data_IF_469997450034
#
_entry.id   IF_469997450034
#
_cell.length_a   1.000
_cell.length_b   1.000
_cell.length_c   1.000
_cell.angle_alpha   90.00
_cell.angle_beta   90.00
_cell.angle_gamma   90.00
#
_symmetry.space_group_name_H-M   'P 1'
#
loop_
_entity.id
_entity.type
_entity.pdbx_description
1 polymer ?
#
# COMPACT_ATOMS: atom_id res chain seq x y z
N UNK A 1 -9.01 -37.34 12.73
CA UNK A 1 -9.83 -36.88 11.62
C UNK A 1 -10.59 -36.00 11.59
N UNK A 2 -11.11 -34.58 12.63
CA UNK A 2 -11.89 -33.55 12.83
C UNK A 2 -11.35 -32.42 12.56
N UNK A 3 -10.50 -32.01 11.38
CA UNK A 3 -10.18 -30.43 11.52
C UNK A 3 -10.39 -30.20 9.71
N UNK A 4 -10.86 -30.46 9.02
CA UNK A 4 -11.55 -29.88 7.11
C UNK A 4 -12.13 -29.21 6.78
N UNK A 5 -13.70 -29.59 8.02
CA UNK A 5 -14.57 -28.61 7.69
C UNK A 5 -14.50 -27.25 8.04
N UNK A 6 -13.96 -26.63 8.61
CA UNK A 6 -13.82 -24.83 8.66
C UNK A 6 -13.46 -23.90 7.56
N UNK A 7 -12.34 -24.71 6.71
CA UNK A 7 -11.86 -23.28 5.19
C UNK A 7 -12.81 -23.62 4.48
N UNK A 8 -13.54 -24.62 3.89
CA UNK A 8 -14.90 -24.61 2.91
C UNK A 8 -15.66 -23.77 3.47
N UNK A 9 -15.93 -23.15 4.63
CA UNK A 9 -17.16 -22.59 5.15
C UNK A 9 -16.91 -21.07 4.62
N UNK A 10 -15.60 -20.99 4.49
CA UNK A 10 -14.67 -19.45 4.70
C UNK A 10 -14.83 -19.02 3.22
N UNK A 11 -14.51 -19.90 2.63
CA UNK A 11 -14.26 -20.14 0.91
C UNK A 11 -15.39 -20.08 0.14
N UNK A 12 -16.17 -21.05 0.99
CA UNK A 12 -17.73 -20.04 0.26
C UNK A 12 -18.65 -18.97 0.49
N UNK A 13 -18.02 -18.36 1.59
CA UNK A 13 -18.69 -16.97 1.61
C UNK A 13 -18.34 -15.82 1.09
N UNK A 14 -16.31 -16.22 1.01
CA UNK A 14 -15.62 -15.15 0.00
C UNK A 14 -16.16 -15.21 -1.40
N UNK A 15 -16.30 -16.70 -1.53
CA UNK A 15 -17.15 -16.94 -3.49
C UNK A 15 -18.36 -16.35 -3.98
N UNK A 16 -19.35 -16.64 -2.94
CA UNK A 16 -20.42 -16.25 -2.89
C UNK A 16 -21.03 -14.69 -2.98
N UNK A 17 -19.95 -14.03 -2.18
CA UNK A 17 -20.02 -12.40 -2.40
C UNK A 17 -19.42 -11.80 -3.27
N UNK A 18 -18.36 -12.37 -4.07
CA UNK A 18 -17.38 -11.89 -5.22
C UNK A 18 -18.28 -12.08 -6.63
N UNK A 19 -18.94 -13.52 -6.68
CA UNK A 19 -19.52 -13.74 -7.29
C UNK A 19 -20.93 -12.85 -7.90
N UNK A 20 -21.39 -12.28 -6.80
CA UNK A 20 -22.52 -11.94 -6.79
C UNK A 20 -21.97 -10.28 -6.45
N UNK A 21 -21.25 -9.96 -6.03
CA UNK A 21 -20.46 -8.51 -7.20
C UNK A 21 -20.04 -8.48 -8.69
N UNK A 22 -19.39 -9.33 -8.83
CA UNK A 22 -18.90 -9.77 -10.19
C UNK A 22 -20.52 -9.67 -11.09
N UNK A 23 -21.31 -10.70 -10.64
CA UNK A 23 -22.64 -10.84 -11.14
C UNK A 23 -23.62 -9.49 -11.28
N UNK A 24 -23.35 -8.67 -10.44
CA UNK A 24 -24.51 -7.08 -10.42
C UNK A 24 -23.43 -6.38 -11.41
N UNK A 25 -21.90 -6.87 -11.18
CA UNK A 25 -21.38 -5.83 -11.95
C UNK A 25 -21.57 -5.81 -13.30
N UNK A 26 -21.25 -7.03 -13.60
CA UNK A 26 -21.40 -7.28 -15.25
C UNK A 26 -22.76 -7.23 -15.69
N UNK A 27 -24.06 -7.40 -15.49
CA UNK A 27 -25.36 -7.05 -15.28
C UNK A 27 -26.10 -5.68 -15.50
N UNK A 28 -25.38 -5.10 -14.46
CA UNK A 28 -25.14 -3.37 -14.76
C UNK A 28 -23.94 -3.25 -15.63
N UNK A 29 -23.05 -3.52 -15.87
CA UNK A 29 -21.94 -3.37 -16.96
C UNK A 29 -22.62 -3.16 -18.14
N UNK A 30 -23.42 -4.18 -18.62
CA UNK A 30 -23.79 -4.36 -20.16
C UNK A 30 -25.32 -3.31 -20.49
N UNK A 31 -25.71 -3.00 -19.43
CA UNK A 31 -27.15 -2.21 -19.64
C UNK A 31 -26.32 -0.88 -19.67
N UNK A 32 -25.44 -0.77 -18.51
CA UNK A 32 -24.72 0.97 -18.60
C UNK A 32 -23.91 0.76 -20.12
N UNK A 33 -23.66 0.23 -20.22
CA UNK A 33 -22.92 0.12 -21.65
C UNK A 33 -23.21 0.53 -22.99
N UNK A 34 -24.73 0.12 -23.09
CA UNK A 34 -25.45 0.78 -24.20
C UNK A 34 -25.87 2.06 -23.81
N UNK A 35 -26.31 2.39 -22.74
CA UNK A 35 -26.65 4.07 -22.03
C UNK A 35 -25.09 4.81 -21.98
N UNK A 36 -24.66 4.49 -21.57
CA UNK A 36 -23.09 4.88 -21.71
C UNK A 36 -22.41 5.69 -22.80
N UNK A 37 -22.75 5.08 -24.04
CA UNK A 37 -22.71 6.13 -24.98
C UNK A 37 -23.02 7.03 -25.85
N UNK A 38 -24.53 7.82 -24.61
CA UNK A 38 -25.29 8.83 -25.07
C UNK A 38 -25.12 9.64 -23.37
N UNK A 39 -24.44 9.07 -22.51
CA UNK A 39 -24.09 9.66 -21.20
C UNK A 39 -22.84 9.47 -20.26
N UNK A 40 -21.89 9.60 -21.42
CA UNK A 40 -20.65 9.10 -21.15
C UNK A 40 -19.96 10.14 -19.61
N UNK A 41 -20.51 11.50 -20.13
CA UNK A 41 -20.08 12.15 -18.80
C UNK A 41 -20.80 12.66 -17.93
N UNK A 42 -22.18 12.13 -17.47
CA UNK A 42 -22.47 12.10 -16.13
C UNK A 42 -22.05 10.55 -15.36
N UNK A 43 -21.87 9.83 -16.66
CA UNK A 43 -21.33 8.22 -15.59
C UNK A 43 -19.61 8.69 -15.19
N UNK A 44 -18.49 9.59 -15.85
CA UNK A 44 -17.72 9.63 -15.30
C UNK A 44 -17.29 11.02 -14.54
N UNK A 45 -18.63 11.69 -14.11
CA UNK A 45 -19.27 12.66 -13.46
C UNK A 45 -19.13 12.00 -12.38
N UNK A 46 -20.07 11.15 -12.02
CA UNK A 46 -20.40 10.31 -10.88
C UNK A 46 -19.40 9.07 -10.09
N UNK A 47 -18.24 8.86 -10.76
CA UNK A 47 -17.38 8.16 -10.92
C UNK A 47 -16.16 8.63 -10.05
N UNK A 48 -15.97 10.32 -10.89
CA UNK A 48 -15.47 11.27 -10.52
C UNK A 48 -15.92 11.72 -8.84
N UNK A 49 -17.11 11.53 -8.34
CA UNK A 49 -17.34 12.67 -7.08
C UNK A 49 -17.39 11.16 -5.93
N UNK A 50 -17.46 10.07 -6.58
CA UNK A 50 -17.38 9.17 -5.93
C UNK A 50 -15.55 8.38 -5.42
N UNK A 51 -14.74 8.41 -6.36
CA UNK A 51 -13.19 7.88 -6.12
C UNK A 51 -12.24 8.86 -5.76
N UNK A 52 -12.43 10.37 -6.11
CA UNK A 52 -11.77 11.30 -6.36
C UNK A 52 -11.45 11.70 -4.72
N UNK A 53 -12.87 11.89 -4.16
CA UNK A 53 -12.79 12.31 -2.70
C UNK A 53 -12.26 10.89 -1.85
N UNK A 54 -12.77 9.84 -1.90
CA UNK A 54 -12.10 8.79 -1.42
C UNK A 54 -10.37 8.91 -1.33
N UNK A 55 -10.01 8.46 -2.67
CA UNK A 55 -8.45 8.81 -2.53
C UNK A 55 -7.89 9.86 -1.97
N UNK A 56 -8.81 11.00 -2.24
CA UNK A 56 -8.15 12.77 -1.52
C UNK A 56 -8.19 12.15 -0.13
N UNK A 57 -9.19 12.26 0.36
CA UNK A 57 -9.27 11.56 2.22
C UNK A 57 -8.21 10.38 2.71
N UNK A 58 -8.26 9.64 1.84
CA UNK A 58 -7.29 8.38 2.36
C UNK A 58 -5.75 8.68 2.48
N UNK A 59 -5.34 9.69 1.27
CA UNK A 59 -4.18 9.99 1.29
C UNK A 59 -4.09 11.23 2.88
N UNK A 60 -4.46 11.92 2.52
CA UNK A 60 -4.62 13.06 3.74
C UNK A 60 -3.85 11.93 5.06
N UNK A 61 -5.05 11.00 5.59
CA UNK A 61 -5.01 10.20 6.95
C UNK A 61 -4.11 9.13 6.55
N UNK A 62 -3.20 8.79 5.74
CA UNK A 62 -2.90 7.70 5.38
C UNK A 62 -1.35 7.68 6.33
N UNK A 63 -0.95 8.42 7.07
CA UNK A 63 0.15 8.67 7.86
C UNK A 63 1.36 8.98 6.17
N UNK A 64 2.42 9.40 6.82
CA UNK A 64 3.73 9.70 6.16
C UNK A 64 4.49 9.94 7.11
N UNK A 65 5.89 9.60 6.46
CA UNK A 65 6.75 10.37 7.44
C UNK A 65 6.55 11.78 7.75
N UNK A 66 7.70 11.98 8.50
CA UNK A 66 7.61 13.87 8.61
C UNK A 66 8.70 14.67 7.51
N UNK A 67 8.08 15.30 7.38
CA UNK A 67 8.41 16.23 6.07
C UNK A 67 7.84 16.22 5.19
N UNK A 68 8.46 16.45 3.96
CA UNK A 68 8.21 16.35 2.36
C UNK A 68 6.96 15.60 2.15
N UNK A 69 6.68 14.41 3.02
CA UNK A 69 6.32 13.43 2.28
C UNK A 69 5.07 13.51 2.70
N UNK A 70 4.29 14.06 4.31
CA UNK A 70 3.38 14.52 4.97
C UNK A 70 2.47 15.67 3.83
N UNK A 71 3.37 16.74 3.67
CA UNK A 71 2.91 17.93 3.25
C UNK A 71 2.40 17.61 1.69
N UNK A 72 3.01 17.02 0.72
CA UNK A 72 3.00 16.44 -0.36
C UNK A 72 1.52 15.52 -0.56
N UNK A 73 1.59 14.54 0.42
CA UNK A 73 0.21 13.78 0.95
C UNK A 73 -0.96 14.81 0.88
N UNK A 74 -1.12 15.52 1.88
CA UNK A 74 -2.12 16.58 2.32
C UNK A 74 -2.60 17.45 1.56
N UNK A 75 -1.24 17.78 0.69
CA UNK A 75 -1.58 18.75 -0.70
C UNK A 75 -2.70 17.96 -1.69
N UNK A 76 -1.29 16.84 -1.78
CA UNK A 76 -2.62 15.77 -2.77
C UNK A 76 -4.07 15.31 -2.86
N UNK A 77 -3.75 15.38 -1.48
CA UNK A 77 -5.25 15.03 -0.65
C UNK A 77 -6.22 16.13 -0.84
N UNK A 78 -5.96 17.16 -0.39
CA UNK A 78 -7.02 18.33 -1.19
C UNK A 78 -7.42 18.90 -2.01
N UNK A 79 -6.41 18.57 -2.76
CA UNK A 79 -6.81 18.91 -4.75
C UNK A 79 -7.76 17.24 -5.05
N UNK A 80 -7.40 16.34 -4.55
CA UNK A 80 -8.67 15.21 -5.32
C UNK A 80 -9.53 15.74 -4.68
N UNK A 81 -9.61 16.11 -3.16
CA UNK A 81 -11.33 15.96 -3.05
C UNK A 81 -11.82 17.39 -3.40
N UNK A 82 -10.86 18.57 -3.87
CA UNK A 82 -11.62 19.73 -4.21
C UNK A 82 -12.39 18.97 -5.88
N UNK A 83 -11.09 18.60 -6.52
CA UNK A 83 -11.67 18.31 -7.78
C UNK A 83 -13.00 17.15 -7.77
N UNK A 84 -13.14 16.49 -6.99
CA UNK A 84 -14.13 15.31 -6.62
C UNK A 84 -15.46 16.25 -6.39
N UNK A 85 -15.43 17.61 -6.03
CA UNK A 85 -16.33 18.62 -5.88
C UNK A 85 -16.88 19.26 -6.63
N UNK A 86 -16.29 19.19 -8.05
CA UNK A 86 -16.39 19.80 -9.15
C UNK A 86 -17.98 19.42 -9.75
N UNK A 87 -18.02 17.89 -9.70
CA UNK A 87 -19.15 17.40 -10.76
C UNK A 87 -20.39 18.09 -9.80
N UNK A 88 -20.44 18.61 -8.78
CA UNK A 88 -21.00 18.79 -8.17
C UNK A 88 -22.04 20.60 -8.35
N UNK A 89 -20.57 20.83 -8.15
CA UNK A 89 -20.72 22.63 -9.18
C UNK A 89 -21.51 22.51 -10.28
N UNK A 90 -21.15 21.71 -11.66
CA UNK A 90 -21.04 21.53 -13.03
C UNK A 90 -22.69 21.30 -13.18
N UNK A 91 -22.54 20.31 -12.53
CA UNK A 91 -24.14 19.73 -12.80
C UNK A 91 -25.51 20.94 -12.09
N UNK A 92 -24.90 21.31 -10.99
CA UNK A 92 -25.96 22.23 -10.20
C UNK A 92 -25.86 23.36 -10.92
N UNK A 93 -24.66 24.37 -11.83
CA UNK A 93 -24.61 25.56 -12.56
C UNK A 93 -25.37 24.96 -13.87
N UNK A 94 -25.48 23.98 -14.82
CA UNK A 94 -25.86 23.36 -16.09
C UNK A 94 -27.86 23.38 -15.18
N UNK A 95 -27.58 22.66 -14.44
CA UNK A 95 -29.11 22.65 -13.85
C UNK A 95 -30.22 24.29 -13.79
N UNK A 96 -29.23 25.00 -12.88
CA UNK A 96 -29.83 26.41 -12.96
C UNK A 96 -29.78 27.39 -13.73
N UNK A 97 -29.31 26.69 -14.67
CA UNK A 97 -29.34 28.04 -16.62
C UNK A 97 -30.02 27.02 -17.07
N UNK A 98 -30.87 25.97 -17.07
CA UNK A 98 -31.97 25.33 -17.75
C UNK A 98 -33.24 25.99 -17.48
N UNK A 99 -33.61 26.65 -16.40
CA UNK A 99 -34.84 27.06 -15.51
C UNK A 99 -35.60 25.77 -15.65
N UNK A 100 -35.50 24.25 -15.81
CA UNK A 100 -36.21 23.50 -16.40
C UNK A 100 -36.56 22.98 -14.92
N UNK A 101 -36.56 22.81 -13.99
CA UNK A 101 -37.42 22.51 -13.18
C UNK A 101 -36.74 23.64 -11.94
N UNK A 102 -37.99 23.88 -11.14
CA UNK A 102 -37.81 24.78 -10.48
C UNK A 102 -36.91 24.64 -9.02
N UNK A 103 -36.42 25.91 -8.41
CA UNK A 103 -35.13 25.72 -7.58
C UNK A 103 -35.25 24.53 -6.41
N UNK A 104 -36.02 23.91 -6.64
CA UNK A 104 -35.59 22.66 -6.12
C UNK A 104 -34.55 21.39 -6.97
N UNK A 105 -34.65 21.30 -8.19
CA UNK A 105 -33.54 20.67 -9.05
C UNK A 105 -32.11 20.86 -9.01
N UNK A 106 -31.65 22.01 -9.20
CA UNK A 106 -30.45 22.39 -8.32
C UNK A 106 -29.99 22.13 -6.91
N UNK A 107 -30.83 22.22 -6.11
CA UNK A 107 -30.58 21.82 -5.30
C UNK A 107 -30.60 20.29 -5.08
N UNK A 108 -31.53 19.34 -5.50
CA UNK A 108 -31.10 18.51 -6.08
C UNK A 108 -30.05 17.51 -5.92
N UNK A 109 -29.19 17.82 -7.17
CA UNK A 109 -28.17 17.66 -7.66
C UNK A 109 -27.24 18.07 -6.55
N UNK A 110 -26.86 19.19 -6.15
CA UNK A 110 -26.27 19.05 -5.14
C UNK A 110 -26.11 18.26 -3.97
N UNK A 111 -26.99 17.96 -3.29
CA UNK A 111 -27.29 17.05 -2.82
C UNK A 111 -27.04 15.70 -2.61
N UNK A 112 -27.03 15.54 -4.07
CA UNK A 112 -26.96 13.94 -4.44
C UNK A 112 -25.27 13.76 -4.52
N UNK A 113 -24.84 14.36 -5.44
CA UNK A 113 -23.24 14.69 -5.60
C UNK A 113 -22.54 14.88 -3.88
N UNK A 114 -23.04 15.36 -3.34
CA UNK A 114 -23.08 16.39 -2.12
C UNK A 114 -22.74 14.64 -1.20
N UNK A 115 -23.58 14.31 -1.33
CA UNK A 115 -23.87 12.69 -0.18
C UNK A 115 -23.28 12.10 -0.65
N UNK A 116 -23.24 11.33 -2.19
CA UNK A 116 -21.67 11.02 -2.74
C UNK A 116 -20.07 11.14 -2.19
N UNK A 117 -19.95 12.37 -2.62
CA UNK A 117 -18.32 12.68 -2.19
C UNK A 117 -18.41 12.48 -0.58
N UNK A 118 -19.29 12.88 0.03
CA UNK A 118 -19.31 12.71 1.51
C UNK A 118 -19.21 11.40 1.97
N UNK A 119 -20.11 10.47 2.07
CA UNK A 119 -20.00 9.22 1.86
C UNK A 119 -18.31 8.49 1.79
N UNK A 120 -18.13 8.99 0.47
CA UNK A 120 -16.61 8.54 0.00
C UNK A 120 -15.83 9.26 0.82
N UNK A 121 -15.43 10.51 1.15
CA UNK A 121 -14.24 10.95 1.94
C UNK A 121 -14.34 10.23 3.20
N UNK A 122 -15.52 10.08 3.47
CA UNK A 122 -15.61 9.37 4.88
C UNK A 122 -15.06 7.65 4.81
N UNK A 123 -15.06 7.09 3.99
CA UNK A 123 -14.65 5.97 3.31
C UNK A 123 -13.25 5.40 3.48
N UNK A 124 -12.48 6.67 2.56
CA UNK A 124 -11.38 7.06 2.45
C UNK A 124 -10.26 7.47 3.78
N UNK A 125 -11.54 8.20 4.27
CA UNK A 125 -10.57 8.39 5.57
C UNK A 125 -10.50 7.30 6.27
N UNK A 126 -11.14 6.59 6.96
CA UNK A 126 -11.43 5.24 7.44
C UNK A 126 -9.98 4.44 6.62
N UNK A 127 -10.65 4.43 5.64
CA UNK A 127 -9.06 3.49 5.13
C UNK A 127 -8.04 3.40 5.44
N UNK A 128 -7.84 5.28 5.47
CA UNK A 128 -6.28 6.10 5.32
C UNK A 128 -6.32 5.69 7.19
N UNK A 129 -6.95 5.83 7.86
CA UNK A 129 -6.83 5.78 9.55
C UNK A 129 -6.50 3.95 10.01
N UNK A 130 -6.47 3.26 9.19
CA UNK A 130 -6.53 1.57 9.67
C UNK A 130 -5.50 1.21 9.21
N UNK A 131 -4.95 2.30 7.78
CA UNK A 131 -3.89 1.49 6.75
C UNK A 131 -2.72 2.48 7.71
N UNK A 132 -2.95 3.19 8.85
CA UNK A 132 -2.13 4.49 9.73
C UNK A 132 -1.07 3.86 10.26
N UNK A 133 -1.26 2.65 11.15
CA UNK A 133 -0.70 2.12 12.00
C UNK A 133 0.66 0.85 11.71
N UNK A 134 0.15 0.39 10.37
CA UNK A 134 0.77 -0.42 9.82
C UNK A 134 2.19 -0.06 9.09
N UNK A 135 1.80 1.04 8.50
CA UNK A 135 2.85 2.33 7.70
C UNK A 135 4.04 2.64 9.00
N UNK A 136 3.41 3.52 9.69
CA UNK A 136 4.46 3.82 11.20
C UNK A 136 5.26 2.59 11.72
N UNK A 137 4.32 1.13 11.57
CA UNK A 137 5.38 0.34 11.92
C UNK A 137 6.56 -0.10 11.13
N UNK A 138 5.92 0.25 9.57
CA UNK A 138 7.23 -0.06 8.21
C UNK A 138 8.41 0.86 8.58
N UNK A 139 7.88 2.62 8.60
CA UNK A 139 9.07 3.39 9.16
C UNK A 139 9.68 3.22 10.20
N UNK A 140 9.30 2.81 11.36
CA UNK A 140 10.19 2.33 12.35
C UNK A 140 11.21 1.13 12.17
N UNK A 141 10.78 0.00 11.55
CA UNK A 141 11.80 -0.86 10.79
C UNK A 141 12.43 -0.60 10.02
N UNK A 142 12.31 0.89 8.74
CA UNK A 142 13.27 0.87 8.40
C UNK A 142 14.32 2.14 9.25
N UNK A 143 13.85 2.54 9.88
CA UNK A 143 15.21 3.55 10.85
C UNK A 143 15.27 2.61 11.85
N UNK A 144 15.16 1.40 12.27
CA UNK A 144 15.98 0.48 13.20
C UNK A 144 17.34 0.03 12.32
N UNK A 145 17.08 -1.15 10.87
CA UNK A 145 17.69 -1.24 9.82
C UNK A 145 18.48 0.04 9.35
N UNK A 146 18.09 1.08 9.36
CA UNK A 146 19.07 1.70 9.38
C UNK A 146 20.35 2.57 10.32
N UNK A 147 19.73 1.98 11.47
CA UNK A 147 20.35 2.47 12.54
C UNK A 147 21.58 0.78 12.84
N UNK A 148 20.70 0.26 12.43
CA UNK A 148 21.77 -1.48 12.72
C UNK A 148 22.78 -1.19 11.42
N UNK A 149 22.58 -1.04 10.53
CA UNK A 149 23.83 -0.39 9.29
C UNK A 149 24.96 0.19 9.67
N UNK A 150 24.56 1.68 10.24
CA UNK A 150 25.26 2.87 10.39
C UNK A 150 26.14 2.22 11.69
N UNK A 151 25.39 1.22 12.94
CA UNK A 151 26.11 0.92 13.86
C UNK A 151 26.99 -0.25 13.85
N UNK A 152 27.01 -0.84 12.48
CA UNK A 152 28.08 -2.25 12.00
C UNK A 152 28.83 -1.53 10.90
N UNK A 153 28.75 -0.15 10.59
CA UNK A 153 29.78 0.64 9.65
C UNK A 153 29.41 0.16 8.48
N UNK A 154 28.12 -0.10 8.29
CA UNK A 154 27.57 -0.68 6.70
C UNK A 154 27.28 0.85 5.62
N UNK A 155 27.79 1.05 4.66
CA UNK A 155 27.42 2.11 4.25
C UNK A 155 27.37 1.56 2.55
N UNK A 156 26.05 1.66 1.89
CA UNK A 156 25.54 1.83 0.86
C UNK A 156 26.64 2.74 -0.10
N UNK A 157 27.02 2.51 -1.61
CA UNK A 157 27.84 3.27 -2.85
C UNK A 157 26.65 3.52 -3.75
N UNK A 158 26.84 4.89 -3.75
CA UNK A 158 26.07 5.76 -4.80
C UNK A 158 26.59 5.27 -6.34
N UNK A 159 26.66 4.10 -6.47
CA UNK A 159 27.66 3.51 -8.30
C UNK A 159 26.22 2.98 -8.88
N UNK A 160 26.14 2.69 -10.00
CA UNK A 160 25.11 2.08 -10.88
C UNK A 160 25.28 0.61 -10.32
N UNK A 161 26.06 -0.27 -9.42
CA UNK A 161 26.26 -1.28 -8.80
C UNK A 161 26.17 -1.40 -7.62
N UNK A 162 25.29 -1.66 -6.81
CA UNK A 162 24.64 -1.57 -5.57
C UNK A 162 25.23 -2.32 -5.03
N UNK A 163 26.50 -1.29 -4.26
CA UNK A 163 27.37 -2.66 -3.74
C UNK A 163 27.37 -1.81 -1.67
N UNK A 164 27.56 -2.68 -0.87
CA UNK A 164 27.64 -2.06 0.44
C UNK A 164 29.23 -2.50 0.97
N UNK A 165 29.75 -1.37 1.79
CA UNK A 165 30.67 -1.66 2.41
C UNK A 165 30.95 -1.82 3.70
N UNK A 166 31.24 -2.94 4.35
CA UNK A 166 31.27 -2.99 6.17
C UNK A 166 32.24 -2.19 6.41
N UNK A 167 32.21 -2.19 7.54
CA UNK A 167 33.46 -1.47 8.47
C UNK A 167 34.80 -2.39 8.32
N UNK A 168 35.21 -3.07 7.73
CA UNK A 168 36.21 -4.07 7.60
C UNK A 168 36.96 -3.05 5.77
N UNK A 169 35.75 -2.48 5.09
CA UNK A 169 35.98 -1.46 3.82
C UNK A 169 36.42 -2.93 2.94
N UNK A 170 35.46 -4.04 3.02
CA UNK A 170 34.95 -5.17 2.18
C UNK A 170 33.56 -4.61 1.04
N UNK A 171 33.64 -4.86 0.01
CA UNK A 171 32.47 -4.85 -0.73
C UNK A 171 31.82 -5.29 -1.32
N UNK A 172 30.46 -5.71 -0.85
CA UNK A 172 29.91 -6.69 -0.47
C UNK A 172 28.62 -6.17 -1.36
N UNK A 173 28.51 -7.48 -1.89
CA UNK A 173 26.77 -7.98 -3.05
C UNK A 173 25.93 -8.61 -2.19
N UNK A 174 24.45 -7.68 -2.17
CA UNK A 174 23.28 -9.15 -2.18
C UNK A 174 23.08 -10.01 -3.33
N UNK A 175 23.38 -11.52 -2.51
CA UNK A 175 23.11 -12.38 -3.41
C UNK A 175 21.66 -12.94 -3.30
N UNK A 176 21.20 -12.85 -2.23
CA UNK A 176 19.76 -13.47 -1.65
C UNK A 176 19.39 -12.60 -0.40
N UNK A 177 17.86 -12.43 -0.18
CA UNK A 177 17.23 -12.04 0.58
C UNK A 177 16.07 -12.74 1.15
N UNK A 178 16.36 -13.46 2.07
CA UNK A 178 14.66 -13.99 2.71
C UNK A 178 14.20 -13.23 3.73
N UNK A 179 13.09 -14.20 4.20
CA UNK A 179 12.05 -13.60 5.47
C UNK A 179 13.36 -13.61 6.26
N UNK A 180 14.22 -14.40 6.54
CA UNK A 180 14.76 -14.94 7.98
C UNK A 180 16.49 -13.96 8.01
N UNK A 181 16.81 -13.87 6.75
CA UNK A 181 18.49 -13.18 6.49
C UNK A 181 18.57 -12.40 4.84
N UNK A 182 19.23 -11.64 5.12
CA UNK A 182 20.02 -11.45 3.63
C UNK A 182 21.51 -11.78 3.73
N UNK A 183 21.85 -12.69 2.81
CA UNK A 183 22.83 -12.90 2.26
C UNK A 183 23.92 -11.94 1.41
N UNK A 184 24.92 -11.53 1.81
CA UNK A 184 25.94 -10.61 1.13
C UNK A 184 27.18 -11.30 0.35
N UNK A 185 27.58 -11.41 -0.26
CA UNK A 185 28.93 -11.99 -0.90
C UNK A 185 29.77 -10.85 -1.35
N UNK A 186 31.35 -11.07 -0.41
CA UNK A 186 32.49 -9.97 -0.43
C UNK A 186 32.89 -10.16 -2.28
N UNK A 187 33.33 -8.91 -2.66
CA UNK A 187 33.51 -8.76 -4.15
C UNK A 187 34.54 -9.56 -3.94
N UNK A 188 35.39 -10.56 -5.20
CA UNK A 188 36.82 -10.77 -5.62
C UNK A 188 36.94 -12.14 -4.31
N UNK A 189 36.38 -12.66 -3.51
CA UNK A 189 36.67 -13.86 -2.72
C UNK A 189 35.44 -14.53 -3.39
N UNK A 190 35.70 -16.21 -3.08
CA UNK A 190 35.33 -17.17 -3.24
C UNK A 190 34.73 -17.98 -1.63
N UNK A 191 33.69 -18.80 -1.65
CA UNK A 191 33.45 -19.38 -0.76
C UNK A 191 33.46 -18.19 0.80
N UNK A 192 32.94 -17.52 0.97
CA UNK A 192 32.72 -16.28 1.76
C UNK A 192 31.70 -15.66 1.79
N UNK A 193 31.05 -15.15 2.89
CA UNK A 193 29.41 -14.85 2.73
C UNK A 193 29.06 -14.57 3.86
N UNK A 194 28.88 -13.00 4.19
CA UNK A 194 28.05 -12.23 5.15
C UNK A 194 26.95 -12.40 6.10
N UNK A 195 26.14 -12.68 6.46
CA UNK A 195 24.92 -12.86 6.79
C UNK A 195 24.37 -11.66 7.94
N UNK A 196 23.53 -11.18 7.10
CA UNK A 196 21.88 -10.22 8.47
C UNK A 196 20.85 -11.02 8.31
N UNK A 197 20.96 -11.70 9.43
CA UNK A 197 19.82 -12.37 10.39
C UNK A 197 18.16 -10.90 10.45
N UNK A 198 17.41 -11.63 10.37
CA UNK A 198 16.18 -10.55 9.65
C UNK A 198 14.90 -11.09 11.04
N UNK A 199 14.01 -10.07 11.73
CA UNK A 199 13.15 -10.59 12.04
C UNK A 199 12.10 -11.03 11.36
N UNK A 200 10.67 -11.67 12.11
CA UNK A 200 9.87 -11.95 11.17
C UNK A 200 9.21 -10.25 10.96
N UNK A 201 9.29 -9.36 11.72
CA UNK A 201 8.77 -7.91 11.61
C UNK A 201 9.80 -7.30 10.22
N UNK A 202 10.43 -7.52 10.08
CA UNK A 202 11.96 -7.13 9.24
C UNK A 202 12.83 -6.39 9.58
N UNK A 203 13.02 -6.89 10.88
CA UNK A 203 14.18 -6.03 11.60
C UNK A 203 15.17 -6.85 11.41
N UNK A 204 16.54 -6.15 11.25
CA UNK A 204 17.95 -6.66 10.87
C UNK A 204 18.77 -6.48 12.75
N UNK A 205 18.75 -7.90 13.10
CA UNK A 205 19.30 -7.87 14.51
C UNK A 205 20.83 -8.55 14.51
N UNK A 206 21.33 -9.03 13.79
CA UNK A 206 22.81 -9.78 13.97
C UNK A 206 23.55 -9.68 12.36
N UNK A 207 24.78 -9.03 12.64
CA UNK A 207 25.60 -9.03 11.15
C UNK A 207 26.86 -10.13 11.59
N UNK A 208 26.84 -10.97 10.94
CA UNK A 208 28.10 -12.06 10.75
C UNK A 208 29.15 -11.76 10.62
N UNK A 209 29.55 -10.63 9.79
CA UNK A 209 30.80 -10.02 9.10
C UNK A 209 30.87 -11.06 7.86
N UNK A 210 32.14 -11.09 7.08
CA UNK A 210 32.61 -11.67 6.45
C UNK A 210 33.16 -13.26 7.02
N UNK A 211 32.35 -14.32 6.69
CA UNK A 211 32.62 -15.60 7.19
C UNK A 211 32.62 -16.86 6.01
N UNK A 212 33.32 -17.94 6.47
CA UNK A 212 33.06 -19.11 5.20
C UNK A 212 31.87 -19.17 5.00
N UNK A 213 31.71 -20.08 4.14
CA UNK A 213 29.86 -21.01 3.59
C UNK A 213 30.11 -21.89 4.81
N UNK A 214 30.80 -22.83 5.02
CA UNK A 214 30.49 -24.01 6.05
C UNK A 214 30.05 -23.24 7.16
N UNK A 215 30.18 -22.36 7.57
CA UNK A 215 29.47 -21.57 8.93
C UNK A 215 28.66 -20.77 8.93
N UNK A 216 28.00 -20.49 7.75
CA UNK A 216 26.30 -19.92 7.43
C UNK A 216 25.62 -20.35 7.71
N UNK A 217 25.75 -22.13 7.67
CA UNK A 217 24.01 -22.61 8.06
C UNK A 217 23.83 -22.49 9.86
N UNK A 218 25.15 -21.62 10.73
CA UNK A 218 24.58 -21.07 11.68
C UNK A 218 23.48 -19.57 11.62
N UNK A 219 23.55 -18.99 11.03
CA UNK A 219 23.12 -17.59 10.34
C UNK A 219 21.72 -18.11 9.42
N UNK A 220 21.96 -19.03 8.55
CA UNK A 220 20.72 -19.32 7.29
C UNK A 220 19.72 -19.81 8.02
N UNK A 221 19.48 -19.94 8.93
CA UNK A 221 18.26 -20.94 9.74
C UNK A 221 17.44 -21.97 8.82
N UNK A 222 18.48 -23.21 9.11
CA UNK A 222 17.87 -24.22 9.27
C UNK A 222 17.25 -24.38 10.32
N UNK A 223 16.44 -24.32 10.28
CA UNK A 223 15.18 -24.46 11.38
C UNK A 223 15.82 -25.84 12.17
N UNK A 224 16.55 -26.22 12.70
CA UNK A 224 16.59 -27.29 13.69
C UNK A 224 16.12 -26.49 15.35
N UNK A 225 14.77 -27.09 15.43
CA UNK A 225 14.17 -26.61 16.58
C UNK A 225 15.24 -27.34 17.66
N UNK A 226 14.94 -27.14 18.56
CA UNK A 226 16.36 -27.89 19.55
C UNK A 226 15.18 -29.51 19.85
N UNK A 227 15.69 -30.57 19.55
CA UNK A 227 15.42 -31.74 20.21
C UNK A 227 14.74 -31.89 21.39
N UNK A 228 13.47 -31.69 21.58
CA UNK A 228 12.88 -31.64 23.12
C UNK A 228 13.10 -32.72 23.53
N UNK A 229 14.00 -32.37 24.73
CA UNK A 229 14.35 -33.53 25.41
C UNK A 229 13.32 -34.02 26.87
#
# INVERSE_FOLDING_TARGET
MKQRTHNILKLAGIGAGAATIAGFGAAFGRDTYRSTKKNLLVIAAIAAAAVLPFLGARRMVRGYRTGGGAIWGALSGTVLLAIGLLPALVFGAIAASQGSGGDAFPALAFLFFGAISGISTLGGGIAGLVGRGKRFRMFQVEDANLAFLEANGITASEGDDVHYFDAQGNALRVIEATQEAVILMPIGTRNKRAYITITKDGEMLEYSGVVHISEGARYAGTSTAPAAA
#
